data_IF_453062589137
#
_entry.id   IF_453062589137
#
_cell.length_a   1.000
_cell.length_b   1.000
_cell.length_c   1.000
_cell.angle_alpha   90.00
_cell.angle_beta   90.00
_cell.angle_gamma   90.00
#
_symmetry.space_group_name_H-M   'P 1'
#
loop_
_entity.id
_entity.type
_entity.pdbx_description
1 polymer ?
#
# COMPACT_ATOMS: atom_id res chain seq x y z
N UNK A 1 -1.68 -16.80 -55.54
CA UNK A 1 -2.31 -18.28 -54.90
C UNK A 1 -1.45 -19.25 -54.09
N UNK A 2 0.31 -19.49 -54.54
CA UNK A 2 1.62 -19.93 -54.17
C UNK A 2 1.28 -19.30 -52.49
N UNK A 3 1.25 -17.94 -52.64
CA UNK A 3 1.42 -17.02 -51.57
C UNK A 3 0.83 -17.47 -49.98
N UNK A 4 -0.53 -17.25 -50.69
CA UNK A 4 -1.54 -17.86 -49.31
C UNK A 4 -1.52 -19.17 -49.33
N UNK A 5 -1.19 -20.20 -49.52
CA UNK A 5 -0.95 -21.71 -49.42
C UNK A 5 0.26 -22.14 -48.79
N UNK A 6 1.18 -21.22 -48.81
CA UNK A 6 2.64 -21.46 -47.71
C UNK A 6 2.50 -20.62 -47.02
N UNK A 7 1.22 -19.62 -46.86
CA UNK A 7 0.74 -18.66 -45.40
C UNK A 7 0.02 -20.29 -44.79
N UNK A 8 -0.92 -20.52 -45.27
CA UNK A 8 -1.77 -21.69 -44.53
C UNK A 8 -1.24 -22.65 -44.29
N UNK A 9 -0.63 -23.03 -44.73
CA UNK A 9 0.31 -24.60 -44.53
C UNK A 9 1.29 -24.54 -42.95
N UNK A 10 1.94 -22.96 -43.21
CA UNK A 10 2.69 -22.57 -42.02
C UNK A 10 2.07 -22.64 -40.83
N UNK A 11 0.77 -22.05 -41.57
CA UNK A 11 -0.05 -21.66 -39.62
C UNK A 11 -0.25 -23.08 -39.10
N UNK A 12 -1.49 -24.15 -40.00
CA UNK A 12 -1.54 -24.91 -39.87
C UNK A 12 -0.24 -25.89 -39.20
N UNK A 13 0.99 -25.88 -39.94
CA UNK A 13 2.23 -26.55 -38.90
C UNK A 13 2.13 -25.96 -37.74
N UNK A 14 2.34 -24.76 -37.12
CA UNK A 14 2.35 -24.18 -35.54
C UNK A 14 1.57 -24.73 -34.81
N UNK A 15 0.43 -24.34 -35.50
CA UNK A 15 -1.09 -24.80 -34.61
C UNK A 15 -0.92 -26.19 -34.21
N UNK A 16 -0.67 -27.17 -35.49
CA UNK A 16 -0.32 -28.44 -34.59
C UNK A 16 0.89 -28.86 -33.77
N UNK A 17 2.19 -28.15 -34.24
CA UNK A 17 3.25 -28.22 -33.25
C UNK A 17 2.67 -27.97 -31.56
N UNK A 18 2.00 -26.89 -31.40
CA UNK A 18 1.84 -26.07 -30.00
C UNK A 18 0.37 -26.55 -30.11
N UNK A 19 -0.38 -27.73 -30.50
CA UNK A 19 -1.53 -28.45 -29.73
C UNK A 19 -0.86 -29.73 -29.30
N UNK A 20 0.36 -30.39 -29.79
CA UNK A 20 0.86 -31.34 -30.05
C UNK A 20 1.39 -30.85 -27.93
N UNK A 21 2.42 -30.22 -28.15
CA UNK A 21 3.53 -29.44 -26.70
C UNK A 21 2.14 -29.35 -26.03
N UNK A 22 0.93 -28.73 -25.60
CA UNK A 22 0.09 -28.34 -24.91
C UNK A 22 -0.69 -29.88 -24.51
N UNK A 23 -1.10 -31.22 -25.20
CA UNK A 23 -1.87 -32.01 -25.10
C UNK A 23 -3.26 -31.69 -25.48
N UNK A 24 -3.47 -30.78 -27.01
CA UNK A 24 -4.56 -30.76 -27.00
C UNK A 24 -4.96 -28.88 -26.93
N UNK A 25 -6.16 -28.67 -27.56
CA UNK A 25 -6.54 -27.25 -27.86
C UNK A 25 -7.97 -26.69 -27.45
N UNK A 26 -8.46 -26.14 -26.51
CA UNK A 26 -9.80 -25.87 -26.27
C UNK A 26 -10.34 -25.14 -27.73
N UNK A 27 -9.70 -23.96 -27.71
CA UNK A 27 -9.82 -22.64 -29.47
C UNK A 27 -8.70 -22.21 -29.42
N UNK A 28 -9.21 -21.64 -31.14
CA UNK A 28 -8.25 -21.17 -32.13
C UNK A 28 -8.91 -19.78 -31.94
N UNK A 29 -7.58 -18.80 -31.46
CA UNK A 29 -8.11 -17.28 -32.09
C UNK A 29 -7.56 -17.14 -33.23
N UNK A 30 -7.83 -16.25 -33.80
CA UNK A 30 -8.14 -15.46 -35.03
C UNK A 30 -7.80 -14.09 -34.63
N UNK A 31 -6.65 -13.15 -34.76
CA UNK A 31 -6.86 -12.30 -34.55
C UNK A 31 -5.67 -11.19 -35.34
N UNK A 32 -5.68 -9.76 -35.78
CA UNK A 32 -4.60 -9.01 -36.44
C UNK A 32 -5.22 -8.56 -37.56
N UNK A 33 -4.94 -8.31 -38.83
CA UNK A 33 -5.81 -7.63 -39.93
C UNK A 33 -5.75 -8.95 -40.62
N UNK A 34 -5.00 -9.98 -41.23
CA UNK A 34 -5.49 -10.94 -41.79
C UNK A 34 -6.23 -11.97 -41.08
N UNK A 35 -6.52 -12.04 -39.70
CA UNK A 35 -6.87 -13.29 -38.67
C UNK A 35 -8.86 -13.14 -38.66
N UNK A 36 -8.35 -11.54 -38.50
CA UNK A 36 -9.76 -10.37 -38.80
C UNK A 36 -10.43 -10.47 -39.67
N UNK A 37 -10.04 -10.34 -41.08
CA UNK A 37 -10.52 -9.50 -42.45
C UNK A 37 -10.83 -10.78 -42.91
N UNK A 38 -9.48 -11.88 -43.21
CA UNK A 38 -9.77 -12.71 -44.46
C UNK A 38 -10.44 -13.84 -44.05
N UNK A 39 -11.70 -14.19 -44.61
CA UNK A 39 -12.18 -15.36 -44.26
C UNK A 39 -12.18 -16.29 -44.68
N UNK A 40 -11.79 -16.28 -46.10
CA UNK A 40 -11.07 -17.58 -46.82
C UNK A 40 -9.42 -18.25 -46.27
N UNK A 41 -8.78 -17.07 -45.36
CA UNK A 41 -7.73 -17.43 -44.90
C UNK A 41 -8.24 -18.59 -43.71
N UNK A 42 -9.15 -18.29 -42.64
CA UNK A 42 -10.07 -18.45 -41.17
C UNK A 42 -10.06 -20.53 -42.05
N UNK A 43 -11.17 -20.25 -42.99
CA UNK A 43 -11.86 -21.46 -43.54
C UNK A 43 -10.64 -22.61 -44.08
N UNK A 44 -9.57 -22.00 -44.51
CA UNK A 44 -8.78 -22.62 -45.37
C UNK A 44 -7.53 -23.27 -44.22
N UNK A 45 -7.43 -22.71 -43.02
CA UNK A 45 -6.12 -22.96 -41.92
C UNK A 45 -7.53 -24.28 -40.90
N UNK A 46 -8.86 -23.94 -41.15
CA UNK A 46 -9.65 -24.51 -39.89
C UNK A 46 -10.27 -26.23 -40.94
N UNK A 47 -10.22 -25.75 -42.19
CA UNK A 47 -10.33 -26.99 -43.12
C UNK A 47 -9.05 -28.54 -42.66
N UNK A 48 -8.07 -28.21 -42.45
CA UNK A 48 -6.89 -29.02 -42.20
C UNK A 48 -6.37 -29.35 -40.33
N UNK A 49 -7.85 -28.50 -39.62
CA UNK A 49 -7.44 -28.78 -38.90
C UNK A 49 -8.87 -29.72 -37.55
N UNK A 50 -9.71 -30.51 -38.57
CA UNK A 50 -10.98 -31.14 -38.57
C UNK A 50 -10.42 -32.12 -37.32
N UNK A 51 -9.23 -32.87 -37.44
CA UNK A 51 -8.82 -34.36 -36.50
C UNK A 51 -8.60 -33.11 -35.07
N UNK A 52 -8.03 -32.16 -35.11
CA UNK A 52 -8.40 -31.50 -33.30
C UNK A 52 -9.59 -31.54 -32.86
N UNK A 53 -10.65 -31.65 -33.83
CA UNK A 53 -12.13 -31.37 -33.50
C UNK A 53 -12.54 -29.20 -33.72
N UNK A 54 -11.99 -29.43 -34.47
CA UNK A 54 -12.66 -28.01 -35.17
C UNK A 54 -13.05 -28.00 -36.32
N UNK A 55 -14.60 -27.11 -36.25
CA UNK A 55 -15.59 -27.26 -37.38
C UNK A 55 -15.74 -25.75 -36.91
N UNK A 56 -15.56 -25.38 -38.78
CA UNK A 56 -15.84 -23.84 -38.83
C UNK A 56 -17.62 -23.61 -39.18
N UNK A 57 -18.22 -22.86 -38.74
CA UNK A 57 -19.14 -22.61 -38.98
C UNK A 57 -19.09 -21.76 -40.05
N UNK A 58 -19.53 -21.57 -41.87
CA UNK A 58 -18.97 -20.74 -42.79
C UNK A 58 -19.68 -19.97 -42.82
N UNK A 59 -21.01 -19.69 -42.27
CA UNK A 59 -22.00 -18.93 -42.82
C UNK A 59 -21.69 -18.06 -41.48
N UNK A 60 -21.08 -18.32 -40.41
CA UNK A 60 -20.98 -17.51 -39.24
C UNK A 60 -19.26 -16.71 -39.48
N UNK A 61 -18.45 -17.35 -40.58
CA UNK A 61 -17.15 -17.24 -40.88
C UNK A 61 -17.28 -15.74 -41.48
N UNK A 62 -18.13 -15.75 -42.94
CA UNK A 62 -17.87 -14.88 -43.99
C UNK A 62 -19.23 -13.87 -42.82
N UNK A 63 -20.38 -13.91 -42.75
CA UNK A 63 -21.32 -12.83 -42.01
C UNK A 63 -21.13 -12.20 -40.76
N UNK A 64 -20.07 -12.74 -40.13
CA UNK A 64 -19.99 -12.18 -38.86
C UNK A 64 -19.03 -11.29 -38.65
N UNK A 65 -18.97 -10.40 -38.11
CA UNK A 65 -17.30 -9.47 -37.44
C UNK A 65 -17.28 -9.36 -36.10
N UNK A 66 -16.05 -9.40 -35.80
CA UNK A 66 -15.60 -9.25 -34.32
C UNK A 66 -16.38 -7.57 -33.85
N UNK A 67 -15.96 -6.94 -34.69
CA UNK A 67 -16.04 -5.52 -34.71
C UNK A 67 -17.89 -5.04 -34.39
N UNK A 68 -18.33 -5.73 -34.68
CA UNK A 68 -20.09 -6.20 -34.62
C UNK A 68 -20.81 -6.60 -33.26
N UNK A 69 -19.91 -7.33 -33.00
CA UNK A 69 -20.27 -8.28 -31.78
C UNK A 69 -19.33 -8.00 -30.16
N UNK A 70 -18.89 -6.65 -29.98
CA UNK A 70 -18.08 -6.20 -28.86
C UNK A 70 -16.67 -6.75 -29.42
N UNK A 71 -16.29 -6.77 -30.27
CA UNK A 71 -14.86 -7.39 -30.15
C UNK A 71 -14.47 -8.72 -30.23
N UNK A 72 -15.54 -9.07 -30.25
CA UNK A 72 -14.89 -11.05 -30.17
C UNK A 72 -16.23 -11.64 -30.80
N UNK A 73 -15.54 -12.62 -31.55
CA UNK A 73 -17.37 -13.36 -32.05
C UNK A 73 -16.43 -15.21 -32.47
N UNK A 74 -17.21 -15.77 -31.80
CA UNK A 74 -17.48 -17.40 -32.17
C UNK A 74 -17.37 -17.64 -33.71
N UNK A 75 -17.06 -18.18 -34.61
CA UNK A 75 -17.14 -18.79 -35.39
C UNK A 75 -17.35 -20.09 -35.84
N UNK A 76 -17.68 -21.02 -34.93
CA UNK A 76 -17.75 -22.56 -34.80
C UNK A 76 -18.88 -23.27 -34.77
N UNK A 77 -18.88 -24.23 -35.25
CA UNK A 77 -20.35 -25.05 -35.10
C UNK A 77 -20.34 -25.43 -33.32
N UNK A 78 -21.83 -25.30 -33.17
CA UNK A 78 -22.92 -25.93 -32.02
C UNK A 78 -21.37 -26.76 -31.23
N UNK A 79 -21.05 -27.82 -32.11
CA UNK A 79 -21.08 -28.93 -31.59
C UNK A 79 -19.17 -29.14 -31.76
N UNK A 80 -18.32 -27.86 -32.22
CA UNK A 80 -17.18 -28.20 -32.34
C UNK A 80 -16.36 -28.18 -30.72
N UNK A 81 -15.38 -29.47 -30.79
CA UNK A 81 -15.16 -29.53 -29.46
C UNK A 81 -14.23 -28.49 -29.01
N UNK A 82 -12.97 -28.02 -30.59
CA UNK A 82 -12.21 -26.70 -30.17
C UNK A 82 -12.61 -25.80 -31.09
N UNK A 83 -13.54 -24.25 -30.39
CA UNK A 83 -13.91 -23.08 -30.32
C UNK A 83 -12.82 -22.42 -31.41
N UNK A 84 -13.51 -21.51 -32.67
CA UNK A 84 -13.19 -20.84 -33.35
C UNK A 84 -13.63 -19.36 -33.07
N UNK A 85 -12.54 -18.64 -32.56
CA UNK A 85 -12.91 -17.08 -32.28
C UNK A 85 -11.90 -16.20 -32.98
N UNK A 86 -12.79 -15.49 -33.13
CA UNK A 86 -12.07 -14.12 -33.58
C UNK A 86 -12.07 -13.07 -32.55
N UNK A 87 -11.22 -12.35 -32.55
CA UNK A 87 -10.91 -11.49 -31.36
C UNK A 87 -9.90 -10.20 -32.33
N UNK A 88 -10.82 -9.03 -32.28
CA UNK A 88 -10.49 -7.63 -32.67
C UNK A 88 -8.77 -7.08 -31.78
N UNK A 89 -7.90 -7.35 -32.60
CA UNK A 89 -6.83 -6.01 -32.30
C UNK A 89 -7.26 -4.80 -31.80
N UNK A 90 -6.65 -4.23 -31.06
CA UNK A 90 -6.62 -2.78 -30.47
C UNK A 90 -5.51 -2.66 -30.02
N UNK A 91 -4.52 -2.40 -31.76
CA UNK A 91 -2.95 -2.37 -30.99
C UNK A 91 -2.72 -0.65 -31.08
N UNK A 92 -3.71 0.37 -31.15
CA UNK A 92 -3.44 1.34 -30.66
C UNK A 92 -3.82 1.87 -29.55
N UNK A 93 -4.89 1.37 -28.98
CA UNK A 93 -4.81 0.95 -27.45
C UNK A 93 -4.04 0.00 -26.85
N UNK A 94 -2.97 -1.53 -27.45
CA UNK A 94 -2.54 -1.67 -26.60
C UNK A 94 -1.32 -0.26 -26.27
N UNK A 95 -0.81 -0.02 -27.83
CA UNK A 95 0.03 0.74 -27.65
C UNK A 95 0.03 2.21 -26.54
N UNK A 96 -0.86 2.31 -26.90
CA UNK A 96 -1.63 3.81 -25.76
C UNK A 96 -1.17 2.78 -24.48
N UNK A 97 -1.84 1.79 -24.76
CA UNK A 97 -1.66 1.44 -22.54
C UNK A 97 -0.08 1.28 -22.28
N UNK A 98 1.08 0.60 -23.26
CA UNK A 98 2.33 0.86 -22.86
C UNK A 98 2.93 1.85 -23.02
N UNK A 99 2.65 2.82 -23.70
CA UNK A 99 2.81 4.44 -23.75
C UNK A 99 2.78 4.08 -22.35
N UNK A 100 1.36 4.58 -21.73
CA UNK A 100 0.99 4.69 -20.53
C UNK A 100 1.48 3.87 -19.08
N UNK A 101 2.55 2.70 -19.14
CA UNK A 101 2.96 1.82 -18.47
C UNK A 101 4.27 2.64 -18.77
N UNK A 102 4.92 3.17 -20.03
CA UNK A 102 6.18 3.50 -19.74
C UNK A 102 6.34 4.95 -19.60
N UNK A 103 5.30 5.32 -19.32
CA UNK A 103 4.87 6.71 -19.05
C UNK A 103 4.80 6.82 -17.32
N UNK A 104 4.19 6.07 -17.07
CA UNK A 104 3.85 5.79 -15.60
C UNK A 104 4.53 5.22 -14.58
N UNK A 105 5.46 3.99 -15.71
CA UNK A 105 6.66 3.79 -14.93
C UNK A 105 7.98 4.79 -15.24
N UNK A 106 7.66 5.64 -16.04
CA UNK A 106 8.66 6.37 -16.04
C UNK A 106 8.62 7.74 -15.07
N UNK A 107 6.96 8.21 -14.84
CA UNK A 107 6.52 8.57 -14.24
C UNK A 107 6.91 7.98 -12.38
N UNK A 108 6.60 6.77 -12.49
CA UNK A 108 7.22 6.20 -11.15
C UNK A 108 8.27 5.83 -11.13
N UNK A 109 9.41 6.12 -12.21
CA UNK A 109 11.09 6.56 -12.18
C UNK A 109 10.98 8.52 -11.78
N UNK A 110 10.17 9.03 -12.29
CA UNK A 110 10.22 10.46 -11.93
C UNK A 110 9.85 10.89 -10.83
N UNK A 111 8.53 9.86 -10.06
CA UNK A 111 8.14 9.81 -8.57
C UNK A 111 9.45 9.42 -7.80
N UNK A 112 10.31 8.39 -8.35
CA UNK A 112 11.30 7.68 -7.57
C UNK A 112 12.50 9.23 -7.42
N UNK A 113 12.34 9.88 -8.15
CA UNK A 113 13.15 10.81 -8.47
C UNK A 113 12.79 12.09 -7.90
N UNK A 114 11.51 12.01 -7.41
CA UNK A 114 10.70 12.94 -6.68
C UNK A 114 10.39 12.64 -5.07
N UNK A 115 9.75 11.40 -5.04
CA UNK A 115 9.82 11.28 -3.85
C UNK A 115 11.10 10.65 -3.02
N UNK A 116 11.20 12.06 -2.06
CA UNK A 116 12.44 12.02 -1.26
C UNK A 116 11.75 11.02 -0.32
N UNK A 117 12.47 9.67 -0.20
CA UNK A 117 12.16 8.56 0.91
C UNK A 117 11.85 9.96 2.14
N UNK A 118 10.99 9.16 3.03
CA UNK A 118 10.24 9.87 4.18
C UNK A 118 10.78 9.08 5.02
N UNK A 119 11.94 9.48 5.81
CA UNK A 119 12.41 8.49 7.23
C UNK A 119 10.91 8.04 8.33
N UNK A 120 11.65 7.36 9.00
CA UNK A 120 10.51 6.27 9.73
C UNK A 120 11.12 6.65 11.25
N UNK A 121 10.50 7.51 12.06
CA UNK A 121 10.67 7.16 13.67
C UNK A 121 9.90 5.66 13.97
N UNK A 122 10.20 5.27 15.12
CA UNK A 122 9.96 4.10 15.42
C UNK A 122 9.21 4.45 16.97
N UNK A 123 7.87 4.74 17.13
CA UNK A 123 7.42 5.37 18.76
C UNK A 123 7.08 3.88 19.37
N UNK A 124 8.16 4.16 20.11
CA UNK A 124 8.24 2.95 21.36
C UNK A 124 7.18 3.21 22.15
N UNK A 125 6.80 2.92 23.14
CA UNK A 125 6.17 3.28 24.43
C UNK A 125 6.06 4.01 25.27
N UNK A 126 6.04 5.70 25.63
CA UNK A 126 6.23 6.64 26.62
C UNK A 126 4.97 7.94 26.69
N UNK A 127 5.92 8.54 27.69
CA UNK A 127 4.63 9.22 28.46
C UNK A 127 4.71 10.97 27.80
N UNK A 128 4.30 11.92 27.88
CA UNK A 128 3.99 13.26 27.95
C UNK A 128 3.09 13.21 28.99
N UNK A 129 4.20 14.39 30.08
CA UNK A 129 3.90 14.46 31.03
C UNK A 129 3.35 16.10 31.74
N UNK A 130 2.10 16.25 32.01
CA UNK A 130 1.93 17.91 31.82
C UNK A 130 2.45 18.35 33.60
N UNK A 131 2.08 19.22 34.42
CA UNK A 131 3.47 20.29 35.36
C UNK A 131 2.87 19.84 36.62
N UNK A 132 1.56 19.28 37.09
CA UNK A 132 0.97 18.32 38.30
C UNK A 132 1.14 17.07 38.10
N UNK A 133 1.45 16.31 37.19
CA UNK A 133 1.86 15.16 37.11
C UNK A 133 3.60 15.38 37.72
N UNK A 134 3.88 15.65 37.08
CA UNK A 134 5.84 15.52 37.40
C UNK A 134 5.65 15.79 38.62
N UNK A 135 4.92 17.05 39.30
CA UNK A 135 5.45 17.40 40.69
C UNK A 135 4.58 15.96 41.79
N UNK A 136 3.89 15.56 41.37
CA UNK A 136 3.43 14.44 42.35
C UNK A 136 4.08 13.32 41.70
N UNK A 137 4.68 13.06 40.43
CA UNK A 137 5.78 11.31 40.24
C UNK A 137 7.08 12.11 40.95
N UNK A 138 7.35 13.40 41.10
CA UNK A 138 8.96 13.40 40.87
C UNK A 138 8.97 14.69 42.31
N UNK A 139 8.58 15.27 42.96
CA UNK A 139 8.61 16.40 43.92
C UNK A 139 8.08 17.29 43.48
N UNK A 140 7.41 18.64 44.33
CA UNK A 140 7.09 19.68 44.09
C UNK A 140 8.04 20.50 43.12
N UNK A 141 7.86 21.54 42.13
CA UNK A 141 9.16 21.92 41.15
C UNK A 141 10.25 20.96 40.54
N UNK A 142 9.92 20.13 40.10
CA UNK A 142 10.96 18.97 39.89
C UNK A 142 11.46 19.48 38.60
N UNK A 143 12.60 19.67 37.96
CA UNK A 143 12.74 19.76 36.67
C UNK A 143 13.03 18.63 35.65
N UNK A 144 12.25 18.23 34.59
CA UNK A 144 13.13 17.30 33.77
C UNK A 144 14.31 17.29 33.23
N UNK A 145 15.45 16.07 33.16
CA UNK A 145 16.62 16.54 32.74
C UNK A 145 16.22 15.70 30.98
N UNK A 146 17.49 16.58 30.61
CA UNK A 146 17.41 15.94 28.75
C UNK A 146 18.38 15.08 29.04
N UNK A 147 18.12 13.97 28.16
CA UNK A 147 18.85 12.33 27.68
C UNK A 147 19.69 13.18 26.29
N UNK A 148 18.43 12.91 25.73
CA UNK A 148 19.05 12.78 23.66
C UNK A 148 17.39 13.63 23.72
N UNK A 149 17.96 14.33 21.77
CA UNK A 149 17.17 15.26 21.49
C UNK A 149 15.78 14.12 20.61
N UNK A 150 15.48 13.74 20.60
CA UNK A 150 13.92 12.97 19.03
C UNK A 150 13.98 14.01 17.69
N UNK A 151 13.70 13.53 16.66
CA UNK A 151 13.76 13.81 15.37
C UNK A 151 12.81 15.49 15.44
N UNK A 152 12.22 15.61 15.92
CA UNK A 152 11.15 16.78 15.78
C UNK A 152 12.04 17.69 16.55
N UNK A 153 12.00 19.07 16.36
CA UNK A 153 12.75 20.07 17.00
C UNK A 153 11.65 20.52 18.36
N UNK A 154 12.62 20.85 19.33
CA UNK A 154 12.37 20.58 20.14
C UNK A 154 11.88 19.93 21.37
N UNK A 155 11.45 18.81 20.84
CA UNK A 155 11.49 17.76 22.22
C UNK A 155 12.72 16.94 22.26
N UNK A 156 12.81 16.27 23.36
CA UNK A 156 13.77 15.37 23.75
C UNK A 156 13.13 14.12 24.41
N UNK A 157 13.93 13.48 24.89
CA UNK A 157 13.88 12.10 25.73
C UNK A 157 14.37 12.24 27.06
N UNK A 158 13.74 12.55 28.13
CA UNK A 158 14.46 12.75 29.57
C UNK A 158 14.96 11.71 29.97
N UNK A 159 16.51 11.95 31.24
CA UNK A 159 16.21 10.90 32.25
C UNK A 159 15.61 10.22 33.12
N UNK A 160 14.16 11.61 33.48
CA UNK A 160 13.88 10.75 34.29
C UNK A 160 12.69 9.10 32.90
N UNK A 161 12.10 7.90 34.17
CA UNK A 161 11.06 7.14 33.72
C UNK A 161 9.98 7.21 34.55
N UNK A 162 8.80 6.33 34.20
CA UNK A 162 7.88 6.48 34.87
C UNK A 162 7.47 4.81 34.80
N UNK A 163 6.87 4.05 35.82
CA UNK A 163 5.83 2.78 35.76
C UNK A 163 4.74 2.94 35.54
N UNK A 164 4.27 2.39 34.29
CA UNK A 164 2.84 2.50 34.13
C UNK A 164 2.38 0.92 34.44
N UNK A 165 1.43 1.33 35.17
CA UNK A 165 0.75 0.08 35.76
C UNK A 165 -0.74 0.30 35.96
N UNK A 166 -1.12 -1.38 34.72
CA UNK A 166 -2.41 -1.42 34.29
C UNK A 166 -2.87 -2.43 35.14
N UNK A 167 -4.29 -2.37 34.67
CA UNK A 167 -5.04 -3.50 35.62
C UNK A 167 -4.66 -5.15 35.17
N UNK A 168 -4.14 -5.68 34.26
CA UNK A 168 -3.41 -7.01 34.56
C UNK A 168 -1.79 -7.08 34.35
N UNK A 169 -1.26 -5.83 33.98
CA UNK A 169 0.10 -5.73 34.26
C UNK A 169 0.60 -4.17 34.23
N UNK A 170 2.33 -4.23 34.32
CA UNK A 170 3.13 -3.73 34.43
C UNK A 170 4.13 -3.27 33.72
N UNK A 171 4.41 -2.07 33.00
CA UNK A 171 5.81 -1.77 32.22
C UNK A 171 6.34 -0.87 33.36
N UNK A 172 8.30 -1.01 33.60
CA UNK A 172 9.05 -0.41 34.51
C UNK A 172 9.54 0.35 33.33
N UNK A 173 10.35 1.86 33.88
CA UNK A 173 11.20 2.51 33.26
C UNK A 173 10.88 3.06 31.76
N UNK A 174 9.44 3.64 31.61
CA UNK A 174 8.60 3.74 30.64
C UNK A 174 9.57 5.27 30.22
N UNK A 175 9.33 5.47 29.00
CA UNK A 175 10.56 7.16 29.11
C UNK A 175 9.23 7.83 28.89
N UNK A 176 10.33 9.16 29.46
CA UNK A 176 9.54 10.69 29.13
C UNK A 176 10.02 11.50 28.14
N UNK A 177 8.98 11.54 27.31
CA UNK A 177 9.60 12.89 26.31
C UNK A 177 8.61 14.31 26.48
N UNK A 178 9.58 15.28 26.64
CA UNK A 178 9.13 16.43 26.76
C UNK A 178 9.28 17.51 25.66
N UNK A 179 8.90 18.48 25.67
CA UNK A 179 8.57 19.55 26.64
C UNK A 179 7.16 19.00 27.47
N UNK A 180 6.89 19.19 28.80
CA UNK A 180 5.39 19.40 29.23
C UNK A 180 4.30 19.72 28.23
N UNK A 181 3.29 18.99 28.51
CA UNK A 181 1.84 19.11 28.02
C UNK A 181 0.64 19.69 29.08
N UNK A 182 -0.62 20.26 28.23
CA UNK A 182 -1.12 20.53 29.19
C UNK A 182 -2.20 19.35 30.09
N UNK A 183 -2.05 17.99 29.48
CA UNK A 183 -2.57 16.92 30.06
C UNK A 183 -1.57 15.93 29.62
N UNK A 184 -1.41 15.04 30.49
CA UNK A 184 -0.64 14.03 30.57
C UNK A 184 -1.08 13.02 29.81
N UNK A 185 -0.55 12.51 28.52
CA UNK A 185 -0.74 11.32 27.48
C UNK A 185 0.02 10.33 27.60
N UNK A 186 -0.43 9.13 27.37
CA UNK A 186 0.43 8.10 27.41
C UNK A 186 0.49 7.13 26.13
N UNK A 187 1.53 7.08 25.31
CA UNK A 187 1.51 6.13 23.79
C UNK A 187 1.59 5.16 23.89
N UNK A 188 0.86 3.65 23.81
CA UNK A 188 1.59 2.58 23.79
C UNK A 188 1.21 1.75 22.26
N UNK A 189 1.76 0.89 21.63
CA UNK A 189 1.23 0.11 20.88
C UNK A 189 -0.03 -0.95 21.08
N UNK A 190 -0.53 -1.28 20.29
CA UNK A 190 -1.73 -2.52 20.44
C UNK A 190 -1.30 -3.79 21.75
N UNK A 191 0.37 -4.40 21.14
CA UNK A 191 0.83 -5.22 22.21
C UNK A 191 0.64 -5.07 23.45
N UNK A 192 1.09 -3.67 24.08
CA UNK A 192 1.38 -3.29 25.23
C UNK A 192 -0.32 -2.97 25.79
N UNK A 193 -1.25 -2.73 24.54
CA UNK A 193 -2.43 -3.24 25.71
C UNK A 193 -2.78 -3.64 26.01
N UNK A 194 -2.44 -4.87 25.57
CA UNK A 194 -2.67 -6.36 25.99
C UNK A 194 -2.16 -6.50 27.02
N UNK A 195 -1.20 -6.51 27.12
CA UNK A 195 -0.11 -6.23 28.45
C UNK A 195 -0.54 -5.89 29.98
N UNK A 196 -0.87 -4.57 29.22
CA UNK A 196 -1.26 -3.24 30.49
C UNK A 196 -2.87 -3.82 31.17
N UNK A 197 -4.22 -4.89 29.72
CA UNK A 197 -5.19 -5.07 30.47
C UNK A 197 -6.08 -3.45 29.99
N UNK A 198 -5.76 -3.09 28.82
CA UNK A 198 -6.23 -1.19 28.79
C UNK A 198 -6.82 -1.22 27.01
N UNK A 199 -7.98 -1.00 26.93
CA UNK A 199 -8.73 -1.23 25.37
C UNK A 199 -8.51 0.39 24.77
N UNK A 200 -7.15 1.37 24.68
CA UNK A 200 -6.84 2.85 24.31
C UNK A 200 -7.30 2.94 22.75
N UNK A 201 -8.48 3.86 22.33
CA UNK A 201 -8.58 3.84 20.88
C UNK A 201 -7.49 4.54 20.28
N UNK A 202 -7.63 4.62 18.88
CA UNK A 202 -6.61 4.85 17.69
C UNK A 202 -6.78 6.49 17.93
N UNK A 203 -5.97 7.23 18.24
CA UNK A 203 -6.43 9.03 18.08
C UNK A 203 -4.91 9.50 17.73
N UNK A 204 -5.10 10.71 16.88
CA UNK A 204 -4.34 11.69 17.19
C UNK A 204 -3.83 12.37 18.33
N UNK A 205 -2.36 12.38 18.22
CA UNK A 205 -1.32 12.87 19.86
C UNK A 205 -2.46 14.43 19.85
N UNK A 206 -2.87 14.66 21.51
CA UNK A 206 -3.26 15.56 21.92
C UNK A 206 -4.84 15.34 21.66
N UNK A 207 -5.66 14.35 21.26
CA UNK A 207 -7.07 14.33 21.45
C UNK A 207 -7.43 12.80 22.45
N UNK A 208 -7.52 13.26 23.41
CA UNK A 208 -7.47 12.37 24.63
C UNK A 208 -9.14 12.36 25.00
N UNK A 209 -9.93 12.71 24.50
CA UNK A 209 -11.44 12.61 24.67
C UNK A 209 -12.07 11.60 24.59
N UNK A 210 -12.42 10.27 25.62
CA UNK A 210 -12.93 9.34 26.17
C UNK A 210 -12.31 8.05 25.61
N UNK A 211 -10.90 8.51 26.15
CA UNK A 211 -9.87 7.40 26.41
C UNK A 211 -9.61 7.20 27.57
N UNK A 212 -9.15 6.01 27.70
CA UNK A 212 -9.14 5.09 29.06
C UNK A 212 -7.79 6.02 29.68
N UNK A 213 -8.08 6.04 31.44
CA UNK A 213 -6.67 6.30 32.15
C UNK A 213 -5.75 5.10 32.39
N UNK A 214 -4.59 5.61 33.23
CA UNK A 214 -4.04 4.59 34.10
C UNK A 214 -3.01 5.12 34.83
N UNK A 215 -2.32 3.65 35.66
CA UNK A 215 -1.43 4.65 36.49
C UNK A 215 -0.16 4.72 36.69
N UNK A 216 0.31 5.85 36.71
CA UNK A 216 1.57 6.23 35.93
C UNK A 216 2.37 6.45 37.43
N UNK A 217 3.28 5.49 38.00
CA UNK A 217 3.96 5.44 39.52
C UNK A 217 5.50 6.04 38.83
N UNK A 218 6.16 6.94 40.25
CA UNK A 218 7.62 7.68 40.18
C UNK A 218 7.83 7.54 41.46
N UNK A 219 9.23 8.15 41.66
CA UNK A 219 10.07 7.81 42.43
C UNK A 219 9.34 8.64 43.89
N UNK A 220 8.90 9.50 43.90
CA UNK A 220 8.04 10.20 44.65
C UNK A 220 6.62 10.14 44.91
N UNK A 221 5.96 9.49 44.07
CA UNK A 221 4.42 9.23 44.42
C UNK A 221 3.98 8.44 43.25
N UNK A 222 2.62 8.21 42.97
CA UNK A 222 1.85 7.89 42.23
C UNK A 222 0.98 8.55 41.61
N UNK A 223 0.36 8.70 40.67
CA UNK A 223 -0.65 9.09 40.02
C UNK A 223 -1.54 8.11 39.57
N UNK A 224 -3.28 8.31 39.17
CA UNK A 224 -3.81 7.60 38.11
C UNK A 224 -4.57 8.93 36.97
N UNK A 225 -4.50 8.69 36.46
CA UNK A 225 -5.02 9.62 35.46
C UNK A 225 -6.24 9.14 35.22
N UNK A 226 -7.27 9.79 34.48
CA UNK A 226 -8.57 8.99 34.42
C UNK A 226 -8.53 8.83 32.94
N UNK A 227 -7.88 9.64 32.01
CA UNK A 227 -7.79 9.82 30.47
C UNK A 227 -6.18 9.71 30.22
N UNK A 228 -6.28 9.37 29.14
CA UNK A 228 -5.06 9.86 28.46
C UNK A 228 -4.03 8.79 27.87
N UNK A 229 -5.08 7.36 27.76
CA UNK A 229 -3.89 6.63 26.88
C UNK A 229 -4.25 6.13 25.70
N UNK A 230 -3.44 5.99 24.73
CA UNK A 230 -4.07 6.35 22.99
C UNK A 230 -3.05 5.06 22.30
N UNK A 231 -3.63 4.90 21.76
CA UNK A 231 -2.48 3.98 20.63
C UNK A 231 -2.62 5.72 19.42
N UNK A 232 -1.42 5.97 19.23
CA UNK A 232 -0.96 7.05 18.22
C UNK A 232 -1.41 6.34 17.30
N UNK A 233 -2.25 7.43 16.33
CA UNK A 233 -2.64 7.25 15.13
C UNK A 233 -1.26 7.65 13.75
N UNK A 234 -0.68 6.71 13.28
CA UNK A 234 0.74 6.83 12.09
C UNK A 234 0.58 8.43 11.34
N UNK A 235 1.62 8.61 11.47
CA UNK A 235 1.40 10.35 11.04
C UNK A 235 2.61 10.70 10.37
N UNK A 236 2.37 11.82 9.85
CA UNK A 236 4.02 12.05 8.96
C UNK A 236 4.30 13.61 8.95
N UNK A 237 5.20 13.94 9.87
CA UNK A 237 5.54 15.72 9.81
C UNK A 237 6.06 15.83 8.72
N UNK A 238 5.80 17.37 8.71
CA UNK A 238 6.41 17.93 7.20
C UNK A 238 6.13 19.33 7.42
N UNK A 239 7.03 19.95 6.87
CA UNK A 239 7.45 21.39 7.09
C UNK A 239 6.43 22.34 5.79
N UNK A 240 5.80 23.19 5.96
CA UNK A 240 4.77 23.68 4.25
C UNK A 240 6.03 23.85 3.26
N UNK A 241 6.65 23.46 3.24
CA UNK A 241 7.65 23.71 1.76
C UNK A 241 7.71 22.24 1.33
N UNK A 242 8.05 21.29 2.17
CA UNK A 242 8.39 19.43 2.24
C UNK A 242 6.57 19.10 1.72
N UNK A 243 5.73 19.47 2.28
CA UNK A 243 4.03 19.87 2.12
C UNK A 243 4.03 19.78 0.65
N UNK A 244 4.20 20.85 0.42
CA UNK A 244 4.39 21.35 -1.13
C UNK A 244 4.72 20.57 -2.55
N UNK A 245 6.50 20.34 -2.42
CA UNK A 245 6.81 19.28 -2.83
C UNK A 245 5.92 17.65 -3.02
N UNK A 246 5.42 17.44 -1.51
CA UNK A 246 5.03 16.04 -2.07
C UNK A 246 3.17 16.30 -2.67
N UNK A 247 3.11 18.00 -2.71
CA UNK A 247 1.63 17.80 -3.45
C UNK A 247 0.74 17.48 -1.99
N UNK A 248 0.78 17.87 -0.94
CA UNK A 248 -0.06 17.36 0.10
C UNK A 248 -0.40 18.52 1.14
N UNK A 249 -1.78 18.88 1.70
CA UNK A 249 -1.81 19.61 2.66
C UNK A 249 -1.62 18.99 4.31
N UNK A 250 -2.44 19.80 5.49
CA UNK A 250 -2.38 19.32 6.37
C UNK A 250 -3.30 18.46 6.81
N UNK A 251 -3.62 17.73 7.15
CA UNK A 251 -4.54 16.18 7.58
C UNK A 251 -4.90 15.49 6.29
N UNK A 252 -4.49 15.04 5.64
CA UNK A 252 -5.00 14.49 4.26
C UNK A 252 -4.12 13.40 4.79
N UNK A 253 -5.08 12.28 3.92
CA UNK A 253 -4.56 10.95 4.22
C UNK A 253 -4.07 10.63 3.19
N UNK A 254 -2.21 9.69 3.71
CA UNK A 254 -1.86 9.52 2.34
C UNK A 254 -1.12 7.76 2.43
N UNK A 255 -1.22 7.65 1.71
CA UNK A 255 -0.61 6.03 1.52
C UNK A 255 1.43 6.54 1.53
N UNK A 256 1.80 5.03 1.89
CA UNK A 256 3.14 4.97 1.53
C UNK A 256 3.70 3.43 1.77
N UNK A 257 4.74 3.24 0.61
CA UNK A 257 5.06 2.28 0.30
C UNK A 257 6.44 1.77 1.22
N UNK A 258 6.41 0.27 1.71
CA UNK A 258 7.79 -0.18 2.57
C UNK A 258 7.83 -1.23 1.22
N UNK A 259 9.63 -0.88 0.81
CA UNK A 259 10.09 -1.81 0.09
C UNK A 259 11.32 -2.72 0.90
N UNK A 260 11.37 -4.00 0.71
CA UNK A 260 12.03 -5.03 0.82
C UNK A 260 11.53 -6.31 1.58
N UNK A 261 11.56 -7.17 2.08
CA UNK A 261 11.29 -8.52 2.80
C UNK A 261 10.52 -8.52 3.33
N UNK A 262 9.08 -7.38 3.57
CA UNK A 262 8.15 -7.19 4.17
C UNK A 262 7.08 -5.83 3.40
N UNK A 263 7.38 -6.27 2.18
CA UNK A 263 6.71 -5.02 1.19
C UNK A 263 5.37 -5.07 1.16
N UNK A 264 4.74 -4.05 1.88
CA UNK A 264 3.66 -3.80 1.82
C UNK A 264 3.26 -2.22 1.87
N UNK A 265 2.27 -1.53 1.26
CA UNK A 265 1.98 -0.21 1.41
C UNK A 265 0.62 -0.13 2.87
N UNK A 266 1.59 0.94 4.03
CA UNK A 266 0.49 1.32 4.72
C UNK A 266 -0.37 2.54 4.11
N UNK A 267 -1.42 2.54 4.58
CA UNK A 267 -2.40 3.29 4.30
C UNK A 267 -3.03 4.36 5.66
N UNK A 268 -3.68 5.23 5.85
CA UNK A 268 -4.23 5.92 6.77
C UNK A 268 -3.46 7.14 6.91
N UNK A 269 -2.24 7.30 6.45
CA UNK A 269 -1.32 8.19 7.27
C UNK A 269 -1.45 9.14 7.28
N UNK A 270 -1.74 10.06 8.33
CA UNK A 270 -2.14 11.45 8.40
C UNK A 270 -0.72 12.28 7.77
N UNK A 271 -1.22 13.61 7.04
CA UNK A 271 -0.22 14.76 7.07
C UNK A 271 0.08 15.31 8.06
N UNK A 272 0.84 16.26 8.69
CA UNK A 272 0.95 17.21 9.68
C UNK A 272 1.51 17.91 9.49
N UNK A 273 1.31 19.10 9.22
CA UNK A 273 2.17 20.26 8.90
C UNK A 273 2.12 21.53 9.19
N UNK A 274 3.32 21.67 9.55
CA UNK A 274 3.79 23.09 10.73
C UNK A 274 5.50 23.35 9.95
N UNK A 275 5.68 24.76 10.41
CA UNK A 275 7.08 25.47 10.43
C UNK A 275 7.93 24.73 11.06
N UNK A 276 7.51 24.46 11.77
CA UNK A 276 8.84 23.72 13.07
C UNK A 276 9.08 22.11 12.51
N UNK A 277 8.21 21.81 11.91
CA UNK A 277 8.18 20.04 12.04
C UNK A 277 9.64 19.91 10.59
N UNK A 278 10.23 18.64 11.25
CA UNK A 278 11.31 18.55 10.51
C UNK A 278 10.59 16.79 9.51
N UNK A 279 10.65 16.63 8.42
CA UNK A 279 9.93 15.32 7.33
C UNK A 279 10.29 14.10 8.25
N UNK A 280 9.61 13.53 8.95
CA UNK A 280 9.67 11.73 9.75
C UNK A 280 8.37 11.50 9.48
N UNK A 281 8.00 9.89 9.98
CA UNK A 281 7.04 9.54 9.43
C UNK A 281 7.09 8.58 11.08
N UNK A 282 5.87 8.53 11.55
CA UNK A 282 5.80 8.59 13.23
C UNK A 282 4.69 7.12 13.07
N UNK A 283 4.85 6.03 13.43
CA UNK A 283 4.99 4.81 13.41
C UNK A 283 5.14 3.70 14.91
N UNK A 284 3.78 3.12 15.28
CA UNK A 284 3.90 2.21 16.58
C UNK A 284 4.95 0.91 16.09
N UNK A 285 5.68 0.58 17.20
CA UNK A 285 6.11 -0.70 17.00
C UNK A 285 5.69 -1.92 17.06
N UNK A 286 4.81 -2.39 16.64
CA UNK A 286 3.76 -3.38 16.22
C UNK A 286 3.47 -2.92 14.42
N UNK A 287 3.26 -1.82 14.47
CA UNK A 287 3.34 -1.25 12.74
C UNK A 287 5.17 -1.54 12.06
N UNK A 288 5.98 -0.95 13.05
CA UNK A 288 7.19 -1.15 12.49
C UNK A 288 8.03 -2.62 12.78
N UNK A 289 7.39 -3.54 13.24
CA UNK A 289 7.27 -4.96 13.74
C UNK A 289 6.66 -5.60 12.31
N UNK A 290 5.60 -4.99 12.08
CA UNK A 290 5.18 -5.86 11.07
C UNK A 290 5.50 -5.50 9.57
N UNK A 291 5.97 -4.34 9.21
CA UNK A 291 6.52 -3.74 8.62
C UNK A 291 8.31 -4.32 8.23
N UNK A 292 9.09 -4.68 8.89
CA UNK A 292 10.19 -5.07 9.05
C UNK A 292 10.96 -3.64 9.44
N UNK A 293 10.19 -2.63 9.81
CA UNK A 293 11.29 -1.09 9.75
C UNK A 293 11.41 -1.09 11.17
N UNK A 294 12.80 -0.11 11.17
CA UNK A 294 13.92 0.43 11.89
C UNK A 294 13.85 1.69 11.83
N UNK A 295 14.56 2.30 12.98
CA UNK A 295 14.99 3.95 13.16
C UNK A 295 15.88 4.71 11.83
N UNK A 296 16.08 3.40 11.21
CA UNK A 296 17.28 3.75 9.92
C UNK A 296 16.42 3.78 8.69
N UNK A 297 15.14 2.82 8.99
CA UNK A 297 14.57 3.24 7.39
C UNK A 297 13.94 4.44 7.00
N UNK A 298 13.32 3.75 5.59
CA UNK A 298 12.62 5.00 4.67
C UNK A 298 11.47 4.18 4.15
N UNK A 299 10.63 5.23 3.36
CA UNK A 299 9.96 4.38 2.73
C UNK A 299 9.22 5.35 1.77
N UNK A 300 8.55 4.91 0.76
CA UNK A 300 8.15 5.32 -0.61
C UNK A 300 6.69 5.97 -0.26
N UNK A 301 6.68 7.12 -0.42
CA UNK A 301 5.02 8.25 -0.69
C UNK A 301 4.62 7.24 -2.02
N UNK A 302 3.50 7.21 -2.06
CA UNK A 302 2.28 6.34 -3.00
C UNK A 302 1.49 7.05 -3.54
N UNK A 303 1.39 8.23 -2.67
CA UNK A 303 -0.02 8.97 -3.28
C UNK A 303 -1.16 9.52 -2.20
N UNK A 304 -1.96 10.27 -2.35
CA UNK A 304 -3.12 10.68 -1.42
C UNK A 304 -3.92 9.57 -1.21
N UNK A 305 -4.52 9.26 -0.53
CA UNK A 305 -5.60 8.14 -0.05
C UNK A 305 -6.98 8.78 -0.69
N UNK A 306 -7.50 7.91 -1.98
CA UNK A 306 -8.92 8.64 -2.10
C UNK A 306 -10.12 8.14 -1.45
N UNK A 307 -10.35 9.16 -0.32
CA UNK A 307 -11.89 8.82 0.64
C UNK A 307 -12.95 8.10 -0.22
#
# INVERSE_FOLDING_TARGET
>A
RLAIDVFVHRVRKYVGAYAAVMGGADAIVFTGGIGENAAAVRSRVCDGLVYMGVVLDEDANTTRRAADHGGIVELSQRRSPTKVIVVRTDEERMIAREAMRCVVGASGAIRSVRARPIPVGVSVRHVHLCRADVDALFGPGYELTKKRDVTQPGQYVTRETVDLVGPKGEFRGVAIIAPLRAQTQVEIARTDAFVLGVAPPLRESGKLDGTPGITLRGPAGTVAIPSGVILAHRHVHMSPAQARDYGVRDKDLIKVRVEGDREMTMGDVIVRVNPAYELDMHIDTDEANAAGLGSDSVVAYDGVQSK
#
